data_IF_567813320277
#
_entry.id   IF_567813320277
#
_cell.length_a   1.000
_cell.length_b   1.000
_cell.length_c   1.000
_cell.angle_alpha   90.00
_cell.angle_beta   90.00
_cell.angle_gamma   90.00
#
_symmetry.space_group_name_H-M   'P 1'
#
loop_
_entity.id
_entity.type
_entity.pdbx_description
1 polymer ?
#
# COMPACT_ATOMS: atom_id res chain seq x y z
N UNK A 1 -4.14 74.55 36.90
CA UNK A 1 -2.86 73.89 36.63
C UNK A 1 -3.77 72.08 36.96
N UNK A 2 -3.42 72.26 35.28
CA UNK A 2 -4.40 71.00 34.26
C UNK A 2 -4.05 69.52 35.20
N UNK A 3 -5.09 68.62 35.76
CA UNK A 3 -4.59 67.48 36.40
C UNK A 3 -4.53 66.72 35.08
N UNK A 4 -3.02 66.34 34.95
CA UNK A 4 -2.81 64.89 34.29
C UNK A 4 -3.37 64.07 34.68
N UNK A 5 -4.15 63.59 33.67
CA UNK A 5 -4.93 62.37 33.76
C UNK A 5 -4.41 61.18 34.07
N UNK A 6 -4.41 60.68 35.12
CA UNK A 6 -3.96 59.25 35.99
C UNK A 6 -3.80 58.04 34.94
N UNK A 7 -5.05 58.07 34.43
CA UNK A 7 -5.42 56.80 33.11
C UNK A 7 -4.39 57.14 31.52
N UNK A 8 -4.00 58.14 31.72
CA UNK A 8 -3.23 58.35 30.52
C UNK A 8 -1.88 58.10 30.87
N UNK A 9 -1.45 57.87 31.91
CA UNK A 9 -0.33 57.53 32.55
C UNK A 9 -0.36 55.95 32.56
N UNK A 10 -1.15 55.51 33.47
CA UNK A 10 -1.55 54.16 33.43
C UNK A 10 -1.47 53.44 31.80
N UNK A 11 -2.28 54.34 31.22
CA UNK A 11 -2.24 53.64 29.75
C UNK A 11 -0.69 53.30 29.22
N UNK A 12 -0.02 54.70 29.20
CA UNK A 12 1.48 54.77 28.75
C UNK A 12 2.69 53.74 29.49
N UNK A 13 2.07 53.41 30.24
CA UNK A 13 2.81 52.71 31.70
C UNK A 13 2.40 50.75 31.29
N UNK A 14 1.03 50.88 30.78
CA UNK A 14 0.59 49.77 30.61
C UNK A 14 1.23 48.91 29.08
N UNK A 15 1.68 50.02 27.98
CA UNK A 15 1.95 49.93 26.65
C UNK A 15 3.56 49.37 27.10
N UNK A 16 4.12 50.31 27.56
CA UNK A 16 5.50 49.85 28.18
C UNK A 16 6.46 48.49 28.43
N UNK A 17 4.78 48.00 29.68
CA UNK A 17 5.28 46.29 29.60
C UNK A 17 5.00 45.30 29.11
N UNK A 18 4.07 45.81 27.82
CA UNK A 18 3.25 44.51 26.38
C UNK A 18 4.42 44.55 25.55
N UNK A 19 5.83 45.17 25.59
CA UNK A 19 6.66 44.75 24.50
C UNK A 19 7.59 44.47 25.44
N UNK A 20 8.04 44.21 26.34
CA UNK A 20 9.48 43.56 26.73
C UNK A 20 9.20 42.18 27.49
N UNK A 21 7.97 41.44 26.64
CA UNK A 21 8.16 40.03 27.07
C UNK A 21 7.54 39.17 25.81
N UNK A 22 8.80 39.05 24.81
CA UNK A 22 8.87 38.05 24.16
C UNK A 22 10.24 37.92 23.52
N UNK A 23 11.21 37.09 24.05
CA UNK A 23 12.73 36.47 23.62
C UNK A 23 11.87 35.28 23.04
N UNK A 24 12.28 35.21 21.93
CA UNK A 24 12.11 33.76 21.09
C UNK A 24 13.49 33.01 21.61
N UNK A 25 13.22 31.98 22.49
CA UNK A 25 14.15 31.40 22.71
C UNK A 25 14.70 30.41 21.71
N UNK A 26 16.25 31.18 21.20
CA UNK A 26 16.78 31.00 20.18
C UNK A 26 17.84 29.15 20.10
N UNK A 27 16.95 28.50 19.85
CA UNK A 27 17.51 26.89 19.78
C UNK A 27 19.11 26.82 19.16
N UNK A 28 19.60 27.10 20.22
CA UNK A 28 21.60 27.19 20.42
C UNK A 28 21.82 25.94 21.38
N UNK A 29 23.09 25.43 21.17
CA UNK A 29 24.22 24.74 22.29
C UNK A 29 24.12 25.35 23.07
N UNK A 30 23.75 25.06 24.48
CA UNK A 30 23.97 25.04 26.14
C UNK A 30 25.50 25.53 26.23
N UNK A 31 26.41 24.13 25.76
CA UNK A 31 27.61 24.69 25.58
C UNK A 31 28.08 24.99 24.81
N UNK A 32 29.25 26.10 25.21
CA UNK A 32 30.05 27.04 24.30
C UNK A 32 31.68 26.49 23.84
N UNK A 33 31.71 25.29 23.73
CA UNK A 33 33.04 24.66 23.40
C UNK A 33 33.47 24.94 21.82
N UNK A 34 34.63 25.66 21.60
CA UNK A 34 34.96 26.21 20.15
C UNK A 34 36.62 25.37 19.25
N UNK A 35 36.59 24.06 20.67
CA UNK A 35 37.62 23.16 20.38
C UNK A 35 36.88 21.70 19.56
N UNK A 36 37.30 21.59 18.52
CA UNK A 36 36.79 20.15 18.00
C UNK A 36 36.86 19.36 18.48
N UNK A 37 35.91 18.04 18.35
CA UNK A 37 36.82 16.76 18.46
C UNK A 37 37.42 16.24 17.56
N UNK A 38 38.02 15.20 17.99
CA UNK A 38 38.91 13.67 16.94
C UNK A 38 38.11 13.87 15.96
N UNK A 39 38.59 13.29 15.02
CA UNK A 39 38.62 12.74 13.85
C UNK A 39 38.16 11.38 14.02
N UNK A 40 36.97 10.35 13.07
CA UNK A 40 36.66 9.38 12.84
C UNK A 40 37.69 8.36 12.85
N UNK A 41 38.15 7.43 12.79
CA UNK A 41 38.79 6.17 12.51
C UNK A 41 38.70 5.11 12.29
N UNK A 42 39.52 4.27 11.66
CA UNK A 42 39.41 2.78 11.21
C UNK A 42 37.62 2.55 10.47
N UNK A 43 37.82 3.30 9.33
CA UNK A 43 36.33 3.50 8.56
C UNK A 43 36.60 2.37 7.80
N UNK A 44 35.29 1.47 7.60
CA UNK A 44 34.90 0.46 6.65
C UNK A 44 33.97 0.92 5.63
N UNK A 45 34.06 0.36 4.75
CA UNK A 45 32.92 0.36 3.91
C UNK A 45 32.10 -0.50 3.26
N UNK A 46 30.94 -1.42 3.44
CA UNK A 46 29.90 -2.26 2.60
C UNK A 46 28.87 -1.42 1.56
N UNK A 47 29.31 -1.84 0.53
CA UNK A 47 28.18 -1.35 -0.77
C UNK A 47 27.14 -2.09 -0.92
N UNK A 48 26.18 -1.06 -1.25
CA UNK A 48 24.63 -2.03 -1.43
C UNK A 48 23.82 -1.32 -2.55
N UNK A 49 22.69 -1.84 -2.87
CA UNK A 49 22.25 -1.27 -3.76
C UNK A 49 21.38 0.44 -4.11
N UNK A 50 22.35 1.13 -4.98
CA UNK A 50 22.19 2.79 -4.19
C UNK A 50 22.36 2.90 -3.31
N UNK A 51 23.29 2.67 -2.15
CA UNK A 51 23.82 3.07 -0.84
C UNK A 51 25.23 2.58 -0.79
N UNK A 52 25.59 2.89 0.69
CA UNK A 52 26.54 2.40 1.05
C UNK A 52 26.65 2.58 2.68
N UNK A 53 26.95 1.76 3.55
CA UNK A 53 27.21 1.98 4.73
C UNK A 53 28.58 2.12 4.81
N UNK A 54 28.42 2.95 6.28
CA UNK A 54 30.76 3.65 6.07
C UNK A 54 30.27 3.13 8.13
N UNK A 55 31.14 2.29 8.41
CA UNK A 55 31.44 2.24 9.55
C UNK A 55 32.73 2.91 10.13
N UNK A 56 32.24 3.35 11.65
CA UNK A 56 33.53 3.76 11.93
C UNK A 56 34.38 4.07 13.85
N UNK A 57 35.41 3.92 14.22
CA UNK A 57 35.92 3.86 15.65
C UNK A 57 35.73 5.55 15.66
N UNK A 58 34.78 6.09 16.77
CA UNK A 58 34.62 7.06 17.34
C UNK A 58 35.65 7.54 18.26
N UNK A 59 35.78 9.29 18.15
CA UNK A 59 36.96 10.01 18.91
C UNK A 59 36.27 9.33 20.89
N UNK A 60 37.57 9.92 21.36
CA UNK A 60 37.57 9.75 22.47
C UNK A 60 37.29 10.55 23.39
N UNK A 61 36.17 12.14 22.77
CA UNK A 61 36.13 13.46 23.35
C UNK A 61 34.57 13.42 23.87
N UNK A 62 34.35 13.58 24.95
CA UNK A 62 33.82 13.74 26.22
C UNK A 62 32.24 14.19 25.75
N UNK A 63 32.32 15.61 25.33
CA UNK A 63 31.39 16.09 24.42
C UNK A 63 31.21 15.81 23.18
N UNK A 64 31.30 14.83 22.69
CA UNK A 64 30.83 14.12 21.05
C UNK A 64 29.67 13.93 21.70
N UNK A 65 28.51 14.42 19.92
CA UNK A 65 27.55 14.39 20.23
C UNK A 65 27.03 13.38 18.93
N UNK A 66 28.00 13.71 18.00
CA UNK A 66 26.91 12.88 16.76
C UNK A 66 28.24 13.10 15.81
N UNK A 67 28.00 12.08 14.84
CA UNK A 67 28.90 11.73 13.64
C UNK A 67 28.24 12.14 12.74
N UNK A 68 28.64 12.84 11.54
CA UNK A 68 27.95 13.27 10.21
C UNK A 68 28.49 12.86 8.92
N UNK A 69 27.70 12.38 8.59
CA UNK A 69 28.37 12.29 6.53
C UNK A 69 27.75 13.08 5.79
N UNK A 70 28.12 13.92 5.28
CA UNK A 70 27.64 15.10 3.77
C UNK A 70 28.27 14.64 2.77
N UNK A 71 27.16 14.48 1.74
CA UNK A 71 27.56 14.04 0.22
C UNK A 71 26.74 14.50 -0.73
N UNK A 72 27.01 14.46 -2.33
CA UNK A 72 26.19 14.91 -2.91
C UNK A 72 25.09 13.76 -3.59
N UNK A 73 24.26 14.31 -4.41
CA UNK A 73 23.63 13.45 -5.14
C UNK A 73 23.90 13.50 -6.96
N UNK A 74 23.19 12.95 -7.63
CA UNK A 74 23.71 13.38 -8.85
C UNK A 74 22.79 14.43 -9.58
N UNK A 75 21.76 14.66 -8.93
CA UNK A 75 20.97 15.97 -9.03
C UNK A 75 21.47 17.25 -8.49
N UNK A 76 22.53 17.00 -7.50
CA UNK A 76 23.16 18.37 -7.26
C UNK A 76 22.59 18.40 -5.65
N UNK A 77 21.41 17.97 -4.90
CA UNK A 77 21.28 17.44 -3.97
C UNK A 77 22.49 17.29 -2.96
N UNK A 78 22.95 18.22 -1.94
CA UNK A 78 23.31 17.81 -0.54
C UNK A 78 22.80 17.65 0.54
N UNK A 79 23.58 15.79 0.73
CA UNK A 79 22.70 14.83 1.69
C UNK A 79 23.65 15.14 2.91
N UNK A 80 22.67 15.02 4.25
CA UNK A 80 23.40 14.96 5.71
C UNK A 80 22.33 13.84 6.28
N UNK A 81 23.58 12.63 6.79
CA UNK A 81 22.82 11.64 7.69
C UNK A 81 23.71 12.09 8.56
N UNK A 82 23.10 11.52 10.18
CA UNK A 82 23.89 11.88 11.35
C UNK A 82 23.26 10.44 12.28
N UNK A 83 24.11 10.15 12.81
CA UNK A 83 24.41 8.89 13.83
C UNK A 83 24.86 9.62 15.72
N UNK A 84 23.99 9.41 16.23
CA UNK A 84 24.28 9.80 18.13
C UNK A 84 26.29 9.21 18.23
N UNK A 85 26.47 9.71 18.98
CA UNK A 85 28.11 9.37 19.46
C UNK A 85 27.90 7.95 19.86
N UNK A 86 26.26 7.30 20.20
CA UNK A 86 26.03 5.60 20.70
C UNK A 86 26.83 4.90 19.59
N UNK A 87 26.57 5.77 18.36
CA UNK A 87 25.90 4.91 16.85
C UNK A 87 28.00 4.79 15.93
N UNK A 88 27.95 3.98 15.88
CA UNK A 88 29.64 3.53 15.08
C UNK A 88 29.06 3.30 13.41
N UNK A 89 28.17 3.37 12.91
CA UNK A 89 27.42 3.41 11.36
C UNK A 89 26.72 4.70 10.65
N UNK A 90 26.89 4.88 9.49
CA UNK A 90 26.38 5.92 8.83
C UNK A 90 25.57 5.06 7.35
N UNK A 91 24.73 5.07 7.26
CA UNK A 91 24.09 4.77 6.33
C UNK A 91 23.69 5.93 4.89
N UNK A 92 24.58 5.39 3.67
CA UNK A 92 24.09 7.22 2.85
C UNK A 92 23.65 6.30 1.58
N UNK A 93 22.57 6.79 1.47
CA UNK A 93 21.64 6.16 0.29
C UNK A 93 21.60 7.58 -1.01
N UNK A 94 20.90 7.06 -2.51
CA UNK A 94 20.32 8.19 -3.13
C UNK A 94 21.11 7.94 -4.22
N UNK A 95 21.89 7.21 -4.60
CA UNK A 95 23.05 6.95 -5.70
C UNK A 95 22.06 6.06 -6.61
N UNK A 96 21.94 7.25 -8.04
CA UNK A 96 21.32 6.32 -9.27
C UNK A 96 22.49 5.71 -9.97
N UNK A 97 23.55 5.94 -9.98
CA UNK A 97 24.84 5.00 -10.85
C UNK A 97 26.05 4.45 -9.62
N UNK A 98 26.55 3.48 -10.44
CA UNK A 98 27.82 2.71 -9.74
C UNK A 98 29.26 2.91 -10.14
N UNK A 99 29.34 4.54 -9.87
CA UNK A 99 30.44 5.60 -9.48
C UNK A 99 30.94 5.53 -8.62
N UNK A 100 32.34 5.70 -8.63
CA UNK A 100 32.80 6.65 -7.17
C UNK A 100 32.42 8.04 -6.97
N UNK A 101 32.04 7.78 -5.35
CA UNK A 101 30.94 9.08 -4.68
C UNK A 101 32.13 9.21 -3.99
N UNK A 102 32.32 10.51 -3.68
CA UNK A 102 33.23 11.02 -2.56
C UNK A 102 31.88 11.56 -1.20
N UNK A 103 32.11 11.03 0.12
CA UNK A 103 31.60 11.11 1.25
C UNK A 103 32.39 12.13 2.53
N UNK A 104 32.28 12.96 3.01
CA UNK A 104 33.06 14.01 3.81
C UNK A 104 32.01 13.35 5.53
N UNK A 105 32.71 12.74 6.31
CA UNK A 105 32.61 12.02 7.36
C UNK A 105 33.05 12.57 8.49
N UNK A 106 32.38 13.66 9.38
CA UNK A 106 32.60 14.57 10.32
C UNK A 106 32.70 14.07 12.04
N UNK A 107 33.02 14.09 13.16
CA UNK A 107 32.27 14.07 14.43
C UNK A 107 32.20 15.67 15.13
N UNK A 108 31.44 15.27 15.53
CA UNK A 108 30.79 16.90 16.11
C UNK A 108 30.40 16.58 17.51
N UNK A 109 30.69 18.08 17.98
CA UNK A 109 30.48 18.34 19.93
C UNK A 109 29.04 18.58 20.26
N UNK A 110 28.90 18.46 21.75
CA UNK A 110 27.61 19.37 21.83
C UNK A 110 27.51 20.98 21.45
N UNK A 111 28.94 21.62 21.05
CA UNK A 111 28.54 22.89 20.86
C UNK A 111 28.14 23.32 19.71
N UNK A 112 28.16 22.11 18.77
CA UNK A 112 28.21 21.91 17.23
C UNK A 112 29.25 22.36 16.49
N UNK A 113 30.24 22.23 17.37
CA UNK A 113 31.61 22.27 16.33
C UNK A 113 31.97 21.17 15.65
N UNK A 114 32.33 21.00 14.29
CA UNK A 114 32.71 19.77 13.78
C UNK A 114 33.68 19.35 13.63
N UNK A 115 34.68 18.45 13.59
CA UNK A 115 36.26 18.19 13.11
C UNK A 115 36.61 18.33 11.43
N UNK A 116 37.55 17.90 11.55
CA UNK A 116 38.14 18.07 10.00
C UNK A 116 37.23 17.02 9.94
N UNK A 117 37.00 17.00 8.38
CA UNK A 117 36.54 16.03 7.78
C UNK A 117 37.40 14.62 7.37
N UNK A 118 37.07 13.54 7.72
CA UNK A 118 37.80 12.42 7.15
C UNK A 118 36.91 11.87 5.47
N UNK A 119 37.59 12.24 4.36
CA UNK A 119 37.08 11.78 3.06
C UNK A 119 36.80 10.07 2.72
N UNK A 120 35.81 9.84 2.42
CA UNK A 120 35.54 8.23 2.31
C UNK A 120 34.96 8.37 0.51
N UNK A 121 35.58 7.21 0.18
CA UNK A 121 34.92 6.87 -1.44
C UNK A 121 34.09 5.78 -1.26
N UNK A 122 33.10 5.62 -1.67
CA UNK A 122 32.12 4.88 -1.64
C UNK A 122 32.12 4.55 -3.15
N UNK A 123 31.28 3.19 -3.54
CA UNK A 123 31.15 2.38 -4.99
C UNK A 123 29.89 2.01 -4.94
N UNK A 124 28.46 2.33 -4.80
CA UNK A 124 27.61 1.78 -4.45
C UNK A 124 26.71 0.73 -5.55
N UNK A 125 26.59 -0.56 -5.42
CA UNK A 125 25.69 -1.35 -5.99
C UNK A 125 24.45 -0.47 -7.20
N UNK A 126 24.08 -1.58 -7.90
CA UNK A 126 23.55 -1.26 -9.09
C UNK A 126 22.10 -0.37 -8.52
N UNK A 127 21.54 0.49 -8.70
CA UNK A 127 20.27 1.34 -8.22
C UNK A 127 19.30 0.34 -8.45
N UNK A 128 18.40 -0.23 -7.64
CA UNK A 128 16.83 -0.74 -7.68
C UNK A 128 16.24 -0.55 -8.88
N UNK A 129 16.53 0.37 -9.40
CA UNK A 129 15.56 1.06 -10.44
C UNK A 129 15.46 0.21 -11.44
N UNK A 130 17.15 -0.37 -11.72
CA UNK A 130 17.29 -0.89 -13.41
C UNK A 130 16.83 -2.20 -12.86
N UNK A 131 16.97 -2.88 -11.74
CA UNK A 131 16.47 -4.36 -11.80
C UNK A 131 15.42 -4.90 -12.26
N UNK A 132 13.96 -3.59 -11.50
CA UNK A 132 12.82 -3.47 -11.66
C UNK A 132 12.39 -3.12 -13.04
N UNK A 133 13.12 -2.50 -13.72
CA UNK A 133 12.95 -1.61 -15.30
C UNK A 133 13.22 -3.50 -15.86
N UNK A 134 14.50 -3.59 -15.97
CA UNK A 134 14.35 -5.16 -16.65
C UNK A 134 13.75 -6.33 -16.62
N UNK A 135 13.01 -6.49 -15.45
CA UNK A 135 11.74 -7.30 -14.95
C UNK A 135 10.26 -7.28 -14.92
N UNK A 136 10.21 -5.88 -14.97
CA UNK A 136 8.95 -5.34 -15.12
C UNK A 136 8.18 -5.37 -16.53
N UNK A 137 6.71 -6.22 -16.83
CA UNK A 137 5.88 -6.49 -17.79
C UNK A 137 4.64 -5.34 -17.63
N UNK A 138 4.41 -4.91 -18.25
CA UNK A 138 2.87 -3.75 -18.63
C UNK A 138 2.11 -4.95 -19.18
N UNK A 139 0.82 -5.60 -18.93
CA UNK A 139 -0.20 -5.80 -20.08
C UNK A 139 -1.45 -5.35 -19.64
N UNK A 140 -2.12 -5.79 -20.46
CA UNK A 140 -3.90 -5.62 -20.65
C UNK A 140 -4.69 -5.69 -19.38
N UNK A 141 -5.46 -5.30 -18.37
CA UNK A 141 -5.77 -5.63 -17.45
C UNK A 141 -7.63 -4.50 -18.09
N UNK A 142 -8.35 -5.24 -16.80
CA UNK A 142 -9.54 -4.43 -16.77
C UNK A 142 -9.46 -3.24 -16.46
N UNK A 143 -9.96 -2.47 -17.14
CA UNK A 143 -10.56 -0.73 -17.08
C UNK A 143 -8.94 -0.46 -16.80
N UNK A 144 -7.57 -0.97 -17.16
CA UNK A 144 -6.54 -0.26 -17.27
C UNK A 144 -4.73 -1.19 -17.56
N UNK A 145 -4.25 -1.29 -16.82
CA UNK A 145 -3.10 -2.15 -16.58
C UNK A 145 -2.52 -2.90 -15.54
N UNK A 146 -2.00 -4.11 -15.74
CA UNK A 146 -1.21 -4.83 -14.96
C UNK A 146 -0.01 -4.25 -14.99
N UNK A 147 0.85 -4.47 -13.86
CA UNK A 147 2.10 -4.73 -14.23
C UNK A 147 2.95 -5.68 -12.93
N UNK A 148 3.60 -6.54 -14.13
CA UNK A 148 4.19 -8.07 -13.09
C UNK A 148 6.19 -7.72 -12.85
N UNK A 149 6.21 -7.76 -11.73
CA UNK A 149 7.99 -7.90 -11.86
C UNK A 149 8.78 -7.99 -10.48
N UNK A 150 9.84 -7.94 -10.19
CA UNK A 150 10.87 -8.26 -8.99
C UNK A 150 11.22 -6.95 -8.36
N UNK A 151 11.42 -6.85 -7.04
CA UNK A 151 12.05 -5.79 -6.71
C UNK A 151 12.81 -6.47 -5.35
N UNK A 152 13.74 -7.07 -5.49
CA UNK A 152 14.34 -8.29 -4.05
C UNK A 152 14.95 -7.24 -2.88
N UNK A 153 15.22 -6.11 -3.36
CA UNK A 153 16.08 -4.97 -2.44
C UNK A 153 14.97 -4.57 -1.55
N UNK A 154 13.30 -4.85 -1.61
CA UNK A 154 12.43 -3.89 -1.20
C UNK A 154 12.42 -2.25 -1.19
N UNK A 155 12.77 -1.82 -2.25
CA UNK A 155 13.27 -0.82 -2.53
C UNK A 155 11.84 0.26 -2.37
N UNK A 156 11.79 1.92 -1.54
CA UNK A 156 10.14 2.25 -2.13
C UNK A 156 10.54 2.87 -3.58
N UNK A 157 9.99 2.50 -4.37
CA UNK A 157 9.58 2.20 -5.80
C UNK A 157 8.32 3.12 -6.28
N UNK A 158 8.36 4.57 -7.05
CA UNK A 158 7.29 4.46 -8.01
C UNK A 158 7.17 4.12 -9.45
N UNK A 159 6.17 3.55 -9.97
CA UNK A 159 6.33 3.15 -11.02
C UNK A 159 5.11 4.46 -11.75
N UNK A 160 5.96 5.21 -12.68
CA UNK A 160 5.25 5.86 -13.28
C UNK A 160 4.49 5.74 -14.88
N UNK A 161 3.36 6.31 -14.81
CA UNK A 161 2.52 6.01 -16.42
C UNK A 161 2.37 6.98 -17.11
N UNK A 162 2.67 7.17 -18.21
CA UNK A 162 2.31 8.25 -19.18
C UNK A 162 1.47 7.68 -20.25
N UNK A 163 0.74 8.53 -20.82
CA UNK A 163 0.04 7.84 -21.94
C UNK A 163 0.20 9.01 -23.01
N UNK A 164 0.38 8.50 -24.34
CA UNK A 164 0.73 8.97 -25.25
C UNK A 164 -0.93 9.78 -25.99
N UNK A 165 -0.68 11.23 -25.57
CA UNK A 165 -2.04 12.06 -26.34
C UNK A 165 -1.60 12.86 -26.59
N UNK A 166 -2.40 13.51 -27.76
CA UNK A 166 -1.81 14.95 -28.92
C UNK A 166 -0.15 14.41 -29.19
N UNK A 167 0.28 13.45 -29.74
CA UNK A 167 2.10 13.66 -29.73
C UNK A 167 3.04 13.91 -28.83
N UNK A 168 2.72 13.62 -27.59
CA UNK A 168 3.33 14.11 -26.19
C UNK A 168 2.56 12.66 -25.16
N UNK A 169 3.29 12.47 -24.37
CA UNK A 169 3.39 11.74 -23.67
C UNK A 169 2.98 12.32 -21.85
N UNK A 170 2.13 12.45 -21.94
CA UNK A 170 1.37 12.92 -20.22
C UNK A 170 1.04 12.42 -19.06
N UNK A 171 1.54 12.25 -17.91
CA UNK A 171 0.76 11.67 -16.66
C UNK A 171 -0.09 11.27 -17.20
N UNK A 172 -0.12 9.80 -16.29
CA UNK A 172 -1.86 9.70 -16.20
C UNK A 172 -1.59 9.94 -14.28
N UNK A 173 -3.17 10.08 -13.92
CA UNK A 173 -2.95 10.28 -12.61
C UNK A 173 -3.07 9.13 -11.90
N UNK A 174 -2.76 8.33 -11.90
CA UNK A 174 -2.47 6.70 -12.07
C UNK A 174 -1.15 6.41 -11.70
N UNK A 175 -0.21 6.43 -10.59
CA UNK A 175 1.28 5.66 -10.37
C UNK A 175 1.08 4.96 -9.47
N UNK A 176 2.31 4.00 -9.05
CA UNK A 176 2.01 2.45 -8.10
C UNK A 176 2.80 3.11 -7.54
N UNK A 177 3.41 3.28 -6.42
CA UNK A 177 4.17 2.89 -5.26
C UNK A 177 4.30 1.59 -4.42
N UNK A 178 5.18 1.48 -4.40
CA UNK A 178 5.43 -0.21 -3.59
C UNK A 178 6.94 -0.22 -3.48
N UNK A 179 7.51 -1.10 -2.33
CA UNK A 179 8.23 -1.60 -1.65
C UNK A 179 8.12 -3.36 -1.73
N UNK A 180 7.45 -3.81 -2.33
CA UNK A 180 7.09 -5.59 -2.46
C UNK A 180 8.00 -5.92 -3.10
N UNK A 181 7.89 -6.82 -2.78
CA UNK A 181 9.77 -8.02 -3.47
C UNK A 181 8.38 -8.53 -4.91
N UNK A 182 7.45 -9.03 -4.74
CA UNK A 182 7.02 -9.14 -5.56
C UNK A 182 5.68 -8.27 -6.58
N UNK A 183 5.66 -7.56 -7.53
CA UNK A 183 5.06 -6.73 -7.85
C UNK A 183 4.14 -7.45 -8.65
N UNK A 184 3.10 -7.17 -8.17
CA UNK A 184 1.70 -7.82 -8.98
C UNK A 184 0.55 -6.36 -8.43
N UNK A 185 0.71 -5.33 -9.36
CA UNK A 185 0.07 -4.34 -9.29
C UNK A 185 -0.88 -3.74 -10.44
N UNK A 186 -2.19 -3.41 -10.20
CA UNK A 186 -2.87 -2.62 -11.46
C UNK A 186 -3.74 -1.49 -11.42
N UNK A 187 -3.15 -0.47 -12.14
CA UNK A 187 -4.01 0.85 -12.56
C UNK A 187 -5.65 0.55 -12.83
N UNK A 188 -6.43 1.14 -13.12
CA UNK A 188 -7.71 1.57 -13.39
C UNK A 188 -8.18 2.86 -14.04
N UNK A 189 -9.06 2.73 -14.42
CA UNK A 189 -9.84 4.27 -15.25
C UNK A 189 -9.17 4.67 -16.69
N UNK A 190 -8.69 3.53 -16.86
CA UNK A 190 -8.46 3.90 -18.55
C UNK A 190 -9.18 3.38 -19.36
N UNK A 191 -9.25 4.22 -20.68
CA UNK A 191 -10.21 4.01 -21.71
C UNK A 191 -9.39 2.55 -22.88
N UNK A 192 -10.70 1.89 -22.71
CA UNK A 192 -10.47 0.52 -23.76
C UNK A 192 -9.87 0.48 -25.26
N UNK A 193 -9.62 2.02 -25.44
CA UNK A 193 -9.10 2.52 -26.86
C UNK A 193 -7.64 1.46 -26.53
N UNK A 194 -7.05 1.02 -27.45
CA UNK A 194 -5.69 1.16 -28.34
C UNK A 194 -5.17 2.65 -27.92
N UNK A 195 -3.50 2.46 -26.64
CA UNK A 195 -3.15 3.80 -26.47
C UNK A 195 -1.18 2.77 -26.30
N UNK A 196 -0.67 4.10 -26.61
CA UNK A 196 0.68 4.14 -26.11
C UNK A 196 1.26 4.25 -25.21
N UNK A 197 1.91 3.44 -24.22
CA UNK A 197 2.21 4.03 -22.47
C UNK A 197 3.31 4.46 -22.98
N UNK A 198 4.31 4.93 -21.99
CA UNK A 198 5.63 5.03 -21.61
C UNK A 198 5.68 4.96 -20.14
N UNK A 199 6.83 3.97 -19.49
CA UNK A 199 6.49 4.15 -18.12
C UNK A 199 7.64 3.93 -17.36
N UNK A 200 7.95 4.58 -16.65
CA UNK A 200 9.71 4.90 -15.82
C UNK A 200 9.40 4.27 -14.21
N UNK A 201 10.37 4.02 -13.77
CA UNK A 201 11.02 3.58 -12.61
C UNK A 201 11.42 4.51 -11.85
N UNK A 202 10.78 4.94 -10.77
CA UNK A 202 11.88 6.32 -10.09
C UNK A 202 12.10 6.06 -8.68
N UNK A 203 12.93 6.47 -7.92
CA UNK A 203 13.08 5.75 -6.62
C UNK A 203 12.72 7.51 -6.04
N UNK A 204 12.86 7.12 -4.29
CA UNK A 204 12.29 8.43 -3.93
C UNK A 204 13.55 9.87 -3.74
N UNK A 205 14.93 9.37 -4.32
CA UNK A 205 16.19 10.32 -4.81
C UNK A 205 15.57 11.29 -5.92
N UNK A 206 14.19 10.53 -6.83
CA UNK A 206 14.51 10.86 -8.19
C UNK A 206 15.21 10.68 -9.30
N UNK A 207 16.05 9.35 -8.87
CA UNK A 207 16.83 8.21 -10.07
C UNK A 207 15.76 7.75 -10.91
N UNK A 208 15.89 8.10 -12.12
CA UNK A 208 15.41 7.39 -13.14
C UNK A 208 15.61 6.01 -13.67
N UNK A 209 14.37 4.84 -13.85
CA UNK A 209 15.08 4.09 -14.95
C UNK A 209 14.79 4.85 -16.47
N UNK A 210 15.21 3.97 -17.81
CA UNK A 210 15.16 4.10 -19.28
C UNK A 210 13.04 4.02 -19.21
N UNK A 211 12.97 4.44 -20.33
CA UNK A 211 11.33 4.28 -20.44
C UNK A 211 11.17 3.09 -20.89
N UNK A 212 10.08 2.00 -20.50
CA UNK A 212 9.35 1.27 -21.48
C UNK A 212 8.21 1.76 -21.95
N UNK A 213 8.72 1.87 -23.40
CA UNK A 213 7.59 1.50 -23.87
C UNK A 213 6.68 0.86 -25.00
N UNK A 214 4.97 1.10 -24.70
CA UNK A 214 4.26 -0.52 -25.06
C UNK A 214 2.74 -0.15 -25.95
N UNK A 215 2.14 -0.70 -26.30
CA UNK A 215 1.33 -0.43 -26.75
C UNK A 215 -0.28 -1.54 -26.45
N UNK A 216 -0.82 -0.96 -25.80
CA UNK A 216 -1.79 -1.87 -24.96
C UNK A 216 -3.25 -1.17 -25.20
N UNK A 217 -4.25 -2.47 -25.02
CA UNK A 217 -5.43 -2.52 -25.19
C UNK A 217 -5.74 -2.65 -23.74
N UNK A 218 -6.46 -1.91 -22.51
CA UNK A 218 -6.98 -1.83 -21.24
C UNK A 218 -8.58 -2.84 -21.52
N UNK A 219 -8.67 -3.82 -20.88
CA UNK A 219 -9.95 -4.90 -21.12
C UNK A 219 -11.21 -3.79 -20.69
N UNK A 220 -12.28 -4.30 -21.79
CA UNK A 220 -13.51 -3.81 -20.76
C UNK A 220 -13.91 -4.52 -19.79
N UNK A 221 -14.57 -3.44 -18.73
CA UNK A 221 -15.03 -3.67 -17.36
C UNK A 221 -16.65 -3.00 -17.39
N UNK A 222 -17.66 -3.65 -16.62
CA UNK A 222 -18.57 -2.73 -16.21
C UNK A 222 -19.11 -3.38 -14.94
N UNK A 223 -19.69 -3.03 -14.40
CA UNK A 223 -20.53 -3.78 -13.31
C UNK A 223 -21.49 -4.45 -14.11
N UNK A 224 -22.10 -5.70 -13.27
CA UNK A 224 -22.98 -6.87 -13.46
C UNK A 224 -24.00 -6.44 -13.00
N UNK A 225 -25.49 -6.46 -13.51
CA UNK A 225 -26.60 -5.92 -12.74
C UNK A 225 -26.84 -6.82 -11.97
N UNK A 226 -27.08 -6.65 -10.57
CA UNK A 226 -27.67 -7.65 -9.75
C UNK A 226 -29.10 -8.01 -9.45
N UNK A 227 -29.64 -6.91 -10.72
CA UNK A 227 -31.21 -7.24 -10.73
C UNK A 227 -31.54 -8.62 -11.36
N UNK A 228 -30.27 -9.16 -12.05
CA UNK A 228 -30.18 -10.07 -12.93
C UNK A 228 -30.11 -11.54 -12.04
N UNK A 229 -29.50 -11.52 -10.98
CA UNK A 229 -28.44 -11.89 -9.89
C UNK A 229 -29.75 -12.73 -9.72
N UNK A 230 -29.84 -14.42 -9.67
CA UNK A 230 -30.49 -15.09 -9.27
C UNK A 230 -30.28 -16.41 -8.20
N UNK A 231 -30.48 -16.90 -7.11
CA UNK A 231 -30.13 -18.20 -6.27
C UNK A 231 -29.99 -18.97 -7.05
N UNK A 232 -29.67 -20.21 -7.15
CA UNK A 232 -29.33 -21.48 -7.65
C UNK A 232 -28.86 -22.78 -6.56
N UNK A 233 -30.16 -23.34 -5.90
CA UNK A 233 -30.03 -24.59 -5.25
C UNK A 233 -29.59 -25.33 -6.04
N UNK A 234 -28.01 -26.37 -5.94
CA UNK A 234 -27.63 -27.13 -6.47
C UNK A 234 -27.92 -28.67 -4.83
N UNK A 235 -27.72 -29.64 -5.60
CA UNK A 235 -27.95 -30.97 -3.98
C UNK A 235 -26.57 -31.19 -3.27
N UNK A 236 -25.74 -30.25 -3.89
CA UNK A 236 -24.26 -30.06 -2.72
C UNK A 236 -24.05 -28.98 -2.19
N UNK A 237 -25.19 -27.87 -2.01
CA UNK A 237 -24.88 -26.39 -1.90
C UNK A 237 -25.51 -26.66 -0.17
N UNK A 238 -24.51 -25.92 0.42
CA UNK A 238 -24.95 -25.90 1.95
C UNK A 238 -26.41 -25.02 2.36
N UNK A 239 -27.01 -25.56 3.21
CA UNK A 239 -27.87 -24.39 3.70
C UNK A 239 -27.61 -23.67 4.45
N UNK A 240 -28.77 -22.77 4.29
CA UNK A 240 -28.52 -21.46 5.10
C UNK A 240 -29.00 -21.89 6.65
N UNK A 241 -28.27 -21.50 7.49
CA UNK A 241 -28.70 -21.32 9.19
C UNK A 241 -30.30 -21.44 9.35
N UNK A 242 -30.62 -20.09 9.03
CA UNK A 242 -31.98 -19.27 9.66
C UNK A 242 -32.91 -19.50 8.24
N UNK A 243 -34.09 -19.57 8.02
CA UNK A 243 -35.09 -19.24 7.22
C UNK A 243 -35.37 -17.64 6.91
N UNK A 244 -34.75 -16.98 7.58
CA UNK A 244 -34.53 -15.69 7.32
C UNK A 244 -33.17 -15.12 6.47
N UNK A 245 -32.69 -15.47 6.46
CA UNK A 245 -30.89 -15.62 6.40
C UNK A 245 -30.92 -16.33 4.69
N UNK A 246 -30.58 -15.92 3.36
CA UNK A 246 -30.36 -16.64 2.44
C UNK A 246 -29.10 -16.13 1.63
N UNK A 247 -28.97 -17.23 0.27
CA UNK A 247 -28.38 -16.51 -0.92
C UNK A 247 -28.57 -15.34 -1.13
N UNK A 248 -30.04 -14.85 -1.85
CA UNK A 248 -30.67 -13.48 -2.25
C UNK A 248 -30.39 -12.80 -1.57
N UNK A 249 -29.82 -12.75 -0.36
CA UNK A 249 -29.78 -11.42 0.74
C UNK A 249 -28.32 -10.66 -0.03
N UNK A 250 -27.20 -11.35 -0.56
CA UNK A 250 -26.04 -10.81 -1.21
C UNK A 250 -26.18 -10.17 -2.14
N UNK A 251 -27.49 -9.52 -2.59
CA UNK A 251 -27.98 -8.44 -3.75
C UNK A 251 -28.85 -7.81 -3.18
N UNK A 252 -29.20 -7.83 -2.06
CA UNK A 252 -30.57 -6.95 -1.57
C UNK A 252 -29.98 -5.36 -1.38
N UNK A 253 -29.03 -4.50 -1.67
CA UNK A 253 -28.35 -3.88 -1.08
C UNK A 253 -28.46 -3.10 0.34
N UNK A 254 -28.07 -4.19 1.34
CA UNK A 254 -28.04 -4.54 2.68
C UNK A 254 -27.08 -4.99 2.97
N UNK A 255 -25.76 -4.07 3.36
CA UNK A 255 -24.35 -4.36 3.69
C UNK A 255 -24.20 -4.75 5.42
N UNK A 256 -25.54 -4.48 6.37
CA UNK A 256 -25.57 -4.27 7.75
C UNK A 256 -26.49 -4.64 8.41
N UNK A 257 -27.61 -5.22 8.23
CA UNK A 257 -28.67 -5.30 9.08
C UNK A 257 -29.19 -7.13 8.81
N UNK A 258 -28.92 -7.50 10.15
CA UNK A 258 -29.81 -8.25 10.45
C UNK A 258 -31.58 -8.59 9.66
N UNK A 259 -31.63 -9.82 9.32
CA UNK A 259 -31.03 -10.96 8.70
C UNK A 259 -30.47 -10.53 7.43
N UNK A 260 -30.27 -9.72 7.05
CA UNK A 260 -29.80 -8.87 5.67
C UNK A 260 -28.35 -10.58 5.46
N UNK A 261 -28.18 -11.59 4.90
CA UNK A 261 -26.90 -11.93 5.02
C UNK A 261 -27.25 -13.51 4.42
N UNK A 262 -25.92 -13.96 3.74
CA UNK A 262 -26.30 -15.59 3.60
C UNK A 262 -25.53 -15.46 4.53
N UNK A 263 -25.96 -16.47 5.28
CA UNK A 263 -24.98 -17.56 6.32
C UNK A 263 -25.58 -18.98 6.65
N UNK A 264 -24.40 -19.74 6.25
CA UNK A 264 -24.36 -21.06 5.79
C UNK A 264 -24.25 -21.96 7.27
N UNK A 265 -24.69 -22.97 6.92
CA UNK A 265 -24.55 -23.66 8.33
C UNK A 265 -23.76 -23.83 9.23
N UNK A 266 -23.45 -23.02 10.40
CA UNK A 266 -22.30 -23.04 11.55
C UNK A 266 -22.12 -23.73 12.19
N UNK A 267 -23.03 -25.42 12.09
CA UNK A 267 -22.74 -26.61 12.32
C UNK A 267 -21.52 -27.45 11.27
N UNK A 268 -21.81 -27.18 10.50
CA UNK A 268 -21.32 -27.91 9.42
C UNK A 268 -19.79 -27.54 9.34
N UNK A 269 -18.70 -28.48 9.16
CA UNK A 269 -17.10 -27.89 9.46
C UNK A 269 -16.15 -28.17 8.33
N UNK A 270 -16.98 -28.90 7.48
CA UNK A 270 -16.02 -28.98 5.81
C UNK A 270 -16.12 -27.72 5.14
N UNK A 271 -15.86 -27.35 4.08
CA UNK A 271 -15.31 -26.84 3.55
C UNK A 271 -17.27 -26.05 2.77
N UNK A 272 -18.23 -25.06 2.84
CA UNK A 272 -18.96 -24.92 2.30
C UNK A 272 -18.81 -23.34 1.23
N UNK A 273 -20.15 -24.20 0.63
CA UNK A 273 -20.43 -23.40 -1.17
C UNK A 273 -22.21 -23.24 -1.34
N UNK A 274 -22.19 -21.87 -1.86
CA UNK A 274 -23.71 -21.66 -2.38
C UNK A 274 -23.17 -21.02 -3.77
N UNK A 275 -24.11 -20.87 -4.82
CA UNK A 275 -24.31 -20.83 -6.23
C UNK A 275 -25.71 -20.00 -6.09
N UNK A 276 -25.17 -19.13 -7.44
CA UNK A 276 -26.00 -18.12 -8.40
C UNK A 276 -25.57 -17.74 -9.77
N UNK A 277 -26.80 -17.63 -10.12
CA UNK A 277 -26.92 -17.45 -11.59
C UNK A 277 -26.84 -15.87 -11.42
N UNK A 278 -25.71 -14.93 -12.63
CA UNK A 278 -25.24 -13.51 -12.92
C UNK A 278 -26.22 -13.37 -14.09
N UNK A 279 -27.36 -13.97 -14.24
CA UNK A 279 -28.06 -13.81 -15.55
C UNK A 279 -27.83 -13.42 -16.96
N UNK A 280 -26.30 -13.65 -16.94
CA UNK A 280 -25.97 -13.38 -18.14
C UNK A 280 -24.15 -13.78 -18.39
N UNK A 281 -23.98 -14.61 -19.75
CA UNK A 281 -22.58 -14.99 -19.73
C UNK A 281 -21.90 -13.60 -19.58
N UNK A 282 -20.25 -13.50 -19.15
CA UNK A 282 -19.65 -12.60 -19.09
C UNK A 282 -17.80 -13.12 -18.67
N UNK A 283 -16.83 -12.59 -19.25
CA UNK A 283 -15.88 -12.65 -18.58
C UNK A 283 -15.64 -11.81 -17.42
N UNK A 284 -15.10 -12.77 -16.11
CA UNK A 284 -15.79 -11.87 -15.23
C UNK A 284 -14.26 -11.03 -14.71
N UNK A 285 -13.88 -9.79 -14.34
CA UNK A 285 -12.44 -8.81 -13.93
C UNK A 285 -12.53 -9.28 -12.53
N UNK A 286 -13.85 -9.09 -11.46
CA UNK A 286 -13.52 -8.91 -9.92
C UNK A 286 -14.54 -9.52 -9.47
N UNK A 287 -14.90 -9.73 -7.79
CA UNK A 287 -15.58 -9.93 -7.19
C UNK A 287 -15.71 -8.61 -6.03
N UNK A 288 -16.62 -7.81 -5.80
CA UNK A 288 -16.79 -7.04 -4.81
C UNK A 288 -17.44 -7.60 -3.50
N UNK A 289 -16.94 -7.86 -2.24
CA UNK A 289 -17.45 -8.52 -1.21
C UNK A 289 -17.84 -7.98 0.10
N UNK A 290 -19.12 -7.90 0.37
CA UNK A 290 -19.21 -7.23 1.78
C UNK A 290 -19.89 -8.70 2.46
N UNK A 291 -18.68 -9.05 3.59
CA UNK A 291 -19.35 -9.94 5.07
C UNK A 291 -19.97 -8.91 5.38
N UNK A 292 -20.76 -9.76 5.71
CA UNK A 292 -21.34 -9.36 7.56
C UNK A 292 -21.06 -8.50 8.75
N UNK A 293 -20.81 -7.24 9.06
CA UNK A 293 -20.38 -6.93 10.02
C UNK A 293 -20.96 -7.44 11.84
N UNK A 294 -20.45 -8.74 12.02
CA UNK A 294 -21.06 -8.98 13.36
C UNK A 294 -20.75 -7.75 13.68
N UNK A 295 -21.81 -7.80 15.23
CA UNK A 295 -21.88 -7.14 16.55
C UNK A 295 -21.58 -7.54 17.60
N UNK A 296 -20.37 -6.94 18.14
CA UNK A 296 -19.96 -6.96 19.57
C UNK A 296 -19.99 -5.74 20.05
N UNK A 297 -19.22 -6.01 21.52
CA UNK A 297 -19.82 -4.83 22.15
C UNK A 297 -18.67 -3.74 22.28
N UNK A 298 -17.59 -3.70 21.06
CA UNK A 298 -17.13 -2.27 20.41
C UNK A 298 -17.37 -1.86 19.28
N UNK A 299 -18.88 -2.42 18.90
CA UNK A 299 -19.30 -1.82 17.80
C UNK A 299 -19.16 -3.28 16.66
N UNK A 300 -19.49 -2.73 15.47
CA UNK A 300 -19.90 -3.49 14.02
C UNK A 300 -18.27 -4.15 13.70
N UNK A 301 -17.98 -5.24 13.33
CA UNK A 301 -16.75 -5.56 13.46
C UNK A 301 -16.69 -6.59 11.26
N UNK A 302 -16.14 -6.40 10.73
CA UNK A 302 -15.90 -7.36 9.29
C UNK A 302 -15.12 -8.20 9.07
N UNK A 303 -14.31 -9.04 10.49
CA UNK A 303 -12.96 -9.71 10.40
C UNK A 303 -13.53 -10.15 11.58
N UNK A 304 -14.52 -11.13 11.79
CA UNK A 304 -14.86 -11.88 12.71
C UNK A 304 -16.00 -12.97 12.41
N UNK A 305 -15.87 -14.12 13.26
CA UNK A 305 -17.09 -15.33 13.05
C UNK A 305 -17.32 -15.98 11.37
N UNK A 306 -18.24 -15.67 10.96
CA UNK A 306 -18.50 -16.72 9.53
C UNK A 306 -17.95 -15.66 8.60
N UNK A 307 -17.37 -14.24 8.49
CA UNK A 307 -16.36 -13.84 7.64
C UNK A 307 -15.64 -14.52 6.38
N UNK A 308 -15.47 -14.51 5.64
CA UNK A 308 -14.55 -15.31 4.83
C UNK A 308 -13.40 -14.63 5.17
N UNK A 309 -12.62 -16.05 5.30
CA UNK A 309 -11.24 -15.72 5.60
C UNK A 309 -10.28 -16.46 3.96
N UNK A 310 -10.40 -17.65 4.63
CA UNK A 310 -10.22 -18.34 3.34
C UNK A 310 -10.83 -18.34 1.96
N UNK A 311 -11.16 -18.62 1.15
CA UNK A 311 -12.01 -18.59 0.19
C UNK A 311 -11.34 -18.96 -1.25
N UNK A 312 -12.12 -19.88 -2.08
CA UNK A 312 -12.44 -20.15 -3.59
C UNK A 312 -13.58 -19.46 -3.96
N UNK A 313 -13.54 -19.04 -5.24
CA UNK A 313 -14.54 -18.25 -6.40
C UNK A 313 -14.64 -19.24 -7.69
N UNK A 314 -15.18 -19.72 -8.01
CA UNK A 314 -15.92 -20.94 -9.23
C UNK A 314 -16.87 -20.05 -10.06
N UNK A 315 -16.63 -20.81 -11.11
CA UNK A 315 -17.54 -19.75 -12.44
C UNK A 315 -17.53 -21.26 -13.44
N UNK A 316 -18.94 -21.44 -13.72
CA UNK A 316 -19.47 -22.15 -15.06
C UNK A 316 -20.65 -21.50 -16.01
N UNK A 317 -21.09 -21.93 -17.29
CA UNK A 317 -22.28 -21.52 -18.23
C UNK A 317 -22.71 -22.65 -18.03
N UNK A 318 -22.65 -24.16 -18.11
CA UNK A 318 -23.86 -25.29 -17.48
C UNK A 318 -23.43 -26.06 -15.82
N UNK A 319 -23.80 -25.62 -14.81
CA UNK A 319 -23.44 -26.26 -13.99
C UNK A 319 -24.30 -27.70 -13.59
N UNK A 320 -23.78 -28.71 -13.36
CA UNK A 320 -24.18 -29.89 -13.43
C UNK A 320 -25.42 -30.35 -12.64
N UNK A 321 -25.96 -30.78 -12.83
CA UNK A 321 -27.38 -31.01 -12.31
C UNK A 321 -27.52 -31.67 -10.91
N UNK A 322 -26.13 -32.38 -10.60
CA UNK A 322 -26.18 -33.10 -9.61
C UNK A 322 -24.84 -31.91 -8.35
N UNK A 323 -24.93 -31.44 -8.76
CA UNK A 323 -24.08 -30.11 -7.68
C UNK A 323 -22.88 -30.37 -7.86
N UNK A 324 -21.98 -31.12 -8.59
CA UNK A 324 -20.69 -31.75 -8.33
C UNK A 324 -20.14 -30.61 -8.64
N UNK A 325 -18.60 -30.30 -9.15
CA UNK A 325 -17.45 -29.50 -9.59
C UNK A 325 -17.13 -29.86 -10.92
N UNK A 326 -17.92 -30.68 -11.56
CA UNK A 326 -17.89 -31.53 -12.87
C UNK A 326 -18.22 -29.66 -13.92
N UNK A 327 -17.37 -29.23 -14.87
CA UNK A 327 -17.68 -28.11 -15.83
C UNK A 327 -17.15 -26.81 -15.23
N UNK A 328 -17.01 -26.49 -13.76
CA UNK A 328 -16.11 -25.74 -12.82
C UNK A 328 -15.00 -25.09 -12.94
N UNK A 329 -14.79 -24.09 -13.19
CA UNK A 329 -13.16 -23.75 -13.08
C UNK A 329 -12.95 -22.38 -12.39
N UNK A 330 -11.86 -22.97 -11.63
CA UNK A 330 -11.66 -21.89 -10.97
C UNK A 330 -11.23 -20.91 -11.15
N UNK A 331 -11.99 -19.51 -10.78
CA UNK A 331 -11.75 -18.18 -11.01
C UNK A 331 -10.71 -17.26 -10.33
N UNK A 332 -10.55 -17.68 -8.97
CA UNK A 332 -9.74 -17.29 -7.84
C UNK A 332 -9.96 -17.96 -6.50
N UNK A 333 -8.93 -17.28 -6.01
CA UNK A 333 -8.36 -18.56 -4.49
C UNK A 333 -7.85 -17.61 -3.92
N UNK A 334 -8.28 -16.49 -2.81
CA UNK A 334 -8.21 -15.58 -1.69
C UNK A 334 -7.70 -15.78 -0.07
N UNK A 335 -7.01 -15.07 0.21
CA UNK A 335 -7.05 -14.95 1.67
C UNK A 335 -7.33 -13.49 2.24
N UNK A 336 -8.46 -12.98 3.00
CA UNK A 336 -9.15 -11.62 3.48
C UNK A 336 -7.97 -11.18 4.56
N UNK A 337 -7.63 -10.45 4.35
CA UNK A 337 -5.93 -9.74 5.03
C UNK A 337 -6.89 -8.19 5.55
N UNK A 338 -7.08 -7.90 6.72
CA UNK A 338 -6.83 -6.43 7.69
C UNK A 338 -5.53 -5.56 6.97
N UNK A 339 -5.87 -4.54 6.84
CA UNK A 339 -5.03 -3.51 6.03
C UNK A 339 -4.43 -3.53 7.76
N UNK A 340 -4.57 -3.45 8.64
CA UNK A 340 -3.93 -2.72 10.17
C UNK A 340 -3.24 -3.97 10.36
N UNK A 341 -3.29 -5.35 10.09
CA UNK A 341 -2.66 -6.74 10.46
C UNK A 341 -2.80 -7.29 12.00
N UNK A 342 -3.88 -5.96 12.25
CA UNK A 342 -4.05 -6.84 14.05
C UNK A 342 -4.68 -7.76 14.32
N UNK A 343 -4.76 -8.30 15.21
CA UNK A 343 -4.70 -9.54 15.96
C UNK A 343 -6.45 -10.26 15.61
N UNK A 344 -6.85 -11.08 15.67
CA UNK A 344 -8.19 -11.65 15.58
C UNK A 344 -9.43 -10.87 16.60
N UNK A 345 -10.47 -10.43 16.53
CA UNK A 345 -11.50 -9.89 17.77
C UNK A 345 -10.84 -8.05 17.42
N UNK A 346 -9.71 -7.99 16.91
CA UNK A 346 -9.59 -6.54 17.18
C UNK A 346 -9.52 -5.44 15.85
N UNK A 347 -10.12 -4.82 15.74
CA UNK A 347 -10.97 -3.78 14.71
C UNK A 347 -10.39 -1.97 14.31
N UNK A 348 -9.35 -1.94 13.42
CA UNK A 348 -8.72 -0.65 13.56
C UNK A 348 -10.21 0.33 12.74
N UNK A 349 -9.96 1.74 12.77
CA UNK A 349 -10.51 2.31 11.81
C UNK A 349 -10.95 2.09 10.30
N UNK A 350 -9.19 2.02 10.09
CA UNK A 350 -8.73 1.85 8.68
C UNK A 350 -9.50 -0.07 8.06
N UNK A 351 -9.39 -0.42 9.32
CA UNK A 351 -10.02 -2.20 8.81
C UNK A 351 -11.58 -1.83 8.58
N UNK A 352 -12.32 -1.16 9.55
CA UNK A 352 -13.76 -1.19 9.09
C UNK A 352 -14.14 -0.67 7.49
N UNK A 353 -13.31 0.62 7.85
CA UNK A 353 -13.55 1.62 6.75
C UNK A 353 -13.01 0.74 5.01
N UNK A 354 -12.03 -0.10 5.18
CA UNK A 354 -11.74 -1.01 4.30
C UNK A 354 -12.59 -2.08 3.76
N UNK A 355 -13.01 -2.00 4.89
CA UNK A 355 -14.26 -3.92 4.75
C UNK A 355 -15.42 -3.41 3.85
N UNK A 356 -16.02 -1.84 5.05
CA UNK A 356 -17.19 -1.04 4.65
C UNK A 356 -17.35 -0.90 3.45
N UNK A 357 -16.07 0.36 2.67
CA UNK A 357 -16.08 0.01 1.11
C UNK A 357 -16.56 -0.91 0.64
N UNK A 358 -16.10 -2.68 0.58
CA UNK A 358 -16.52 -3.45 -0.06
C UNK A 358 -14.66 -4.08 -0.13
N UNK A 359 -14.55 -5.56 -0.45
CA UNK A 359 -13.03 -5.56 -0.31
C UNK A 359 -13.65 -6.48 -1.95
N UNK A 360 -12.17 -5.68 -2.57
CA UNK A 360 -12.46 -6.04 -4.07
C UNK A 360 -11.49 -7.52 -4.49
N UNK A 361 -11.87 -8.57 -5.07
CA UNK A 361 -10.89 -9.55 -5.20
C UNK A 361 -11.08 -9.59 -6.84
N UNK A 362 -9.59 -9.54 -7.27
CA UNK A 362 -9.33 -9.72 -8.79
C UNK A 362 -9.58 -11.15 -9.53
N UNK A 363 -9.81 -11.63 -10.31
CA UNK A 363 -9.80 -12.42 -11.40
C UNK A 363 -8.54 -12.60 -12.29
N UNK A 364 -7.88 -13.89 -12.62
CA UNK A 364 -6.94 -13.55 -13.21
C UNK A 364 -7.78 -13.32 -15.10
N UNK A 365 -6.48 -12.73 -16.04
CA UNK A 365 -6.94 -12.16 -17.36
C UNK A 365 -6.86 -13.41 -18.14
N UNK A 366 -8.19 -13.61 -18.76
CA UNK A 366 -8.05 -14.26 -20.36
C UNK A 366 -8.90 -15.81 -19.65
N UNK A 367 -9.81 -15.53 -18.54
CA UNK A 367 -10.73 -16.76 -17.89
C UNK A 367 -11.81 -16.43 -19.04
N UNK A 368 -12.09 -18.13 -18.59
CA UNK A 368 -13.35 -18.32 -19.51
C UNK A 368 -15.01 -17.32 -19.58
N UNK A 369 -15.43 -16.85 -20.10
CA UNK A 369 -16.95 -16.62 -19.71
C UNK A 369 -17.53 -18.01 -18.59
N UNK A 370 -17.95 -17.14 -17.98
CA UNK A 370 -18.78 -18.04 -16.77
C UNK A 370 -20.80 -17.30 -16.55
N UNK A 371 -21.04 -17.96 -16.25
CA UNK A 371 -22.78 -17.18 -15.50
C UNK A 371 -23.04 -17.80 -14.58
N UNK A 372 -23.06 -18.81 -14.17
CA UNK A 372 -22.65 -19.06 -12.58
C UNK A 372 -21.76 -19.35 -11.63
N UNK A 373 -21.47 -18.65 -10.70
CA UNK A 373 -20.84 -18.38 -9.70
C UNK A 373 -21.12 -19.22 -8.45
N UNK A 374 -19.92 -19.66 -7.98
CA UNK A 374 -19.89 -20.33 -6.37
C UNK A 374 -18.78 -19.81 -5.79
N UNK A 375 -19.19 -19.38 -4.69
CA UNK A 375 -18.85 -19.35 -3.56
C UNK A 375 -18.34 -20.40 -2.54
N UNK A 376 -16.84 -21.02 -2.52
CA UNK A 376 -16.78 -21.24 -1.55
C UNK A 376 -15.55 -21.15 -0.15
N UNK A 377 -16.50 -21.22 0.93
CA UNK A 377 -15.87 -20.72 2.12
C UNK A 377 -14.50 -22.18 2.77
N UNK A 378 -13.47 -22.20 2.56
CA UNK A 378 -12.61 -23.17 2.78
C UNK A 378 -12.56 -23.10 4.51
N UNK A 379 -12.03 -21.41 4.84
CA UNK A 379 -12.13 -21.35 6.27
C UNK A 379 -12.91 -19.31 6.66
N UNK A 380 -13.45 -19.49 7.84
CA UNK A 380 -13.70 -18.07 8.45
C UNK A 380 -12.72 -17.90 9.55
N UNK A 381 -13.37 -16.37 10.05
CA UNK A 381 -12.32 -15.47 10.54
C UNK A 381 -12.23 -16.26 11.94
N UNK A 382 -13.12 -16.79 12.44
CA UNK A 382 -12.88 -17.88 13.39
C UNK A 382 -12.30 -19.23 13.59
N UNK A 383 -12.20 -19.54 12.31
CA UNK A 383 -11.24 -20.96 12.06
C UNK A 383 -12.07 -22.29 11.52
N UNK A 384 -13.60 -21.93 11.53
CA UNK A 384 -14.01 -22.66 11.14
C UNK A 384 -14.84 -22.80 9.74
N UNK A 385 -15.91 -23.38 8.52
CA UNK A 385 -16.18 -23.66 7.28
C UNK A 385 -17.40 -22.32 6.66
N UNK A 386 -18.18 -21.86 7.83
CA UNK A 386 -19.67 -21.33 7.64
C UNK A 386 -18.90 -19.99 6.56
N UNK A 387 -19.51 -19.36 6.66
CA UNK A 387 -19.26 -18.11 5.52
C UNK A 387 -20.99 -16.94 5.93
N UNK A 388 -20.87 -16.04 6.26
CA UNK A 388 -21.49 -14.93 6.36
C UNK A 388 -20.93 -14.03 5.31
N UNK A 389 -22.17 -13.70 4.12
CA UNK A 389 -21.43 -12.29 3.12
C UNK A 389 -23.22 -11.81 3.12
N UNK A 390 -23.20 -10.61 3.78
CA UNK A 390 -23.95 -10.00 3.44
C UNK A 390 -24.03 -9.30 1.60
N UNK A 391 -22.96 -8.83 1.19
CA UNK A 391 -23.44 -8.32 -0.36
C UNK A 391 -22.34 -8.68 -1.19
N UNK A 392 -22.66 -9.15 -2.91
CA UNK A 392 -21.89 -9.48 -3.88
C UNK A 392 -22.03 -8.83 -5.25
N UNK A 393 -20.58 -8.07 -5.46
CA UNK A 393 -21.26 -7.23 -6.72
C UNK A 393 -19.95 -8.09 -7.53
N UNK A 394 -20.38 -8.43 -8.91
CA UNK A 394 -19.21 -9.00 -10.15
C UNK A 394 -19.19 -7.64 -11.24
N UNK A 395 -17.93 -7.96 -11.72
CA UNK A 395 -17.61 -6.40 -13.03
C UNK A 395 -16.95 -7.52 -14.24
N UNK A 396 -17.13 -7.39 -14.89
CA UNK A 396 -16.63 -8.15 -16.21
C UNK A 396 -16.92 -7.37 -18.03
N UNK A 397 -16.89 -8.46 -18.52
CA UNK A 397 -17.25 -7.68 -19.78
C UNK A 397 -18.82 -8.90 -20.59
N UNK A 398 -19.53 -8.87 -20.26
CA UNK A 398 -20.72 -9.24 -20.76
C UNK A 398 -20.93 -9.74 -22.12
N UNK A 399 -20.13 -8.67 -23.35
CA UNK A 399 -20.02 -8.76 -24.94
C UNK A 399 -19.58 -9.88 -25.20
#
# INVERSE_FOLDING_TARGET
>A
MKRMNKNLLVLLVGLTVAFSSCKEDVIEPLENNTNPPGKVSNISITNGPGNATITFSLPSDKDLLYVKAVYNLANGQEMEVKTSYYGNSLLVEGFGDTKEHEVKVYAVNRSETASEPVFVKVKPLENPIWGVYRSLKAVADFGGLNFKGSNPSKADLAIEVLVLSKGKYVPTSKNIYTAAIDIDQSIRGLDTLSQKFAITIRDRWLNYSDTLFTTLKPLYETVLSKSTYKEVILPTDTPQEYSSTGVSKMWDGNIIDWPSVCLTKTTVLTPQWVTFDLGKIATLSRIVVWNYPEYLNAGRTYYYGGNLKDFEIWGTDNPPADGSYNNWVMLGKYSSQKPSKSAYGVQTSEDYAFANAGISYNFAVGLKKVRYIRIKSINNWQGTSFMSVSEVQLYGDPR
#
